data_IF_775500785793
#
_entry.id   IF_775500785793
#
_cell.length_a   1.000
_cell.length_b   1.000
_cell.length_c   1.000
_cell.angle_alpha   90.00
_cell.angle_beta   90.00
_cell.angle_gamma   90.00
#
_symmetry.space_group_name_H-M   'P 1'
#
loop_
_entity.id
_entity.type
_entity.pdbx_description
1 polymer ?
#
# COMPACT_ATOMS: atom_id res chain seq x y z
N UNK A 1 -4.41 2.90 6.99
CA UNK A 1 -4.72 4.35 6.50
C UNK A 1 -3.20 5.04 5.91
N UNK A 2 -2.76 5.27 7.21
CA UNK A 2 -1.19 5.75 7.40
C UNK A 2 -0.70 4.02 6.80
N UNK A 3 -0.41 3.29 6.82
CA UNK A 3 -0.56 1.88 5.78
C UNK A 3 -0.24 2.21 4.67
N UNK A 4 -1.38 2.91 4.00
CA UNK A 4 -1.94 2.74 2.32
C UNK A 4 -1.01 4.26 2.24
N UNK A 5 -0.76 4.81 3.04
CA UNK A 5 0.06 5.88 2.23
C UNK A 5 1.40 5.80 2.36
N UNK A 6 2.05 4.92 3.33
CA UNK A 6 3.42 4.23 3.14
C UNK A 6 4.17 3.27 2.20
N UNK A 7 3.11 2.90 1.94
CA UNK A 7 3.34 1.78 0.88
C UNK A 7 2.91 2.45 -0.85
N UNK A 8 2.56 3.58 -0.72
CA UNK A 8 1.73 3.69 -1.94
C UNK A 8 3.24 5.28 -2.45
N UNK A 9 3.31 5.96 -1.53
CA UNK A 9 4.59 6.60 -1.55
C UNK A 9 5.87 6.12 -1.79
N UNK A 10 6.19 4.93 -1.42
CA UNK A 10 7.36 4.13 -1.93
C UNK A 10 7.46 3.08 -3.37
N UNK A 11 6.38 3.60 -4.13
CA UNK A 11 6.07 2.86 -5.16
C UNK A 11 6.38 3.81 -6.18
N UNK A 12 6.20 5.27 -6.24
CA UNK A 12 6.55 6.33 -7.05
C UNK A 12 7.87 7.09 -7.62
N UNK A 13 9.20 6.15 -6.89
CA UNK A 13 10.15 6.33 -7.18
C UNK A 13 11.21 5.55 -7.87
N UNK A 14 10.20 4.40 -8.95
CA UNK A 14 11.09 3.82 -10.28
C UNK A 14 10.37 4.70 -11.22
N UNK A 15 10.93 5.47 -11.22
CA UNK A 15 11.11 6.90 -12.69
C UNK A 15 12.32 6.43 -13.78
N UNK A 16 12.30 5.21 -13.91
CA UNK A 16 13.00 5.23 -15.25
C UNK A 16 12.64 5.37 -16.48
N UNK A 17 12.40 6.98 -16.78
CA UNK A 17 12.25 7.50 -17.70
C UNK A 17 13.51 7.11 -18.48
N UNK A 18 13.52 7.21 -19.70
CA UNK A 18 14.52 6.63 -21.17
C UNK A 18 14.94 8.16 -21.70
N UNK A 19 15.71 9.08 -21.03
CA UNK A 19 16.61 9.82 -21.61
C UNK A 19 16.78 9.62 -23.17
N UNK A 20 15.80 9.96 -23.68
CA UNK A 20 15.85 10.22 -25.29
C UNK A 20 16.38 11.61 -25.34
N UNK A 21 17.85 12.29 -25.45
CA UNK A 21 18.14 13.77 -26.24
C UNK A 21 19.72 13.91 -26.13
N UNK A 22 20.17 13.21 -26.87
CA UNK A 22 21.79 13.78 -26.74
C UNK A 22 21.60 15.28 -28.01
N UNK A 23 22.39 16.06 -26.98
CA UNK A 23 23.04 17.11 -27.61
C UNK A 23 24.27 17.57 -27.31
N UNK A 24 25.87 17.29 -27.89
CA UNK A 24 26.71 17.88 -26.93
C UNK A 24 26.85 18.92 -26.55
N UNK A 25 27.90 19.11 -25.48
CA UNK A 25 28.73 20.21 -24.75
C UNK A 25 29.61 19.33 -23.93
N UNK A 26 30.91 20.03 -24.18
CA UNK A 26 31.70 20.01 -23.31
C UNK A 26 32.28 20.75 -22.11
N UNK A 27 32.23 20.05 -20.97
CA UNK A 27 33.02 21.04 -20.21
C UNK A 27 33.14 20.65 -18.55
N UNK A 28 34.16 20.32 -18.58
CA UNK A 28 34.99 20.77 -16.56
C UNK A 28 34.65 19.47 -15.66
N UNK A 29 35.39 18.49 -15.60
CA UNK A 29 35.10 17.66 -14.40
C UNK A 29 35.53 18.23 -13.42
N UNK A 30 34.30 18.93 -12.75
CA UNK A 30 34.70 18.93 -11.21
C UNK A 30 34.94 17.37 -10.16
N UNK A 31 35.54 16.99 -10.20
CA UNK A 31 36.23 15.87 -9.03
C UNK A 31 35.52 15.66 -8.08
N UNK A 32 34.24 15.10 -8.16
CA UNK A 32 33.95 14.76 -6.72
C UNK A 32 34.49 13.83 -5.74
N UNK A 33 34.97 14.79 -4.70
CA UNK A 33 35.83 14.07 -3.83
C UNK A 33 35.27 13.19 -2.95
N UNK A 34 35.50 11.95 -2.86
CA UNK A 34 35.17 10.71 -2.38
C UNK A 34 34.96 11.01 -0.84
N UNK A 35 33.45 11.68 0.00
CA UNK A 35 33.45 12.04 1.08
C UNK A 35 34.42 10.59 2.07
N UNK A 36 35.72 11.10 2.65
CA UNK A 36 36.10 9.73 3.50
C UNK A 36 34.93 8.93 4.76
N UNK A 37 35.21 8.24 4.40
CA UNK A 37 34.27 7.17 4.70
C UNK A 37 34.77 7.44 6.00
N UNK A 38 33.80 7.66 6.98
CA UNK A 38 33.67 7.68 8.85
C UNK A 38 34.50 6.50 8.92
N UNK A 39 35.52 6.65 9.54
CA UNK A 39 36.16 5.32 10.34
C UNK A 39 35.39 4.61 11.17
N UNK A 40 34.97 5.34 11.95
CA UNK A 40 34.11 5.08 13.21
C UNK A 40 33.12 4.11 12.25
N UNK A 41 32.06 4.52 11.78
CA UNK A 41 31.02 3.69 10.67
C UNK A 41 31.82 2.42 10.47
N UNK A 42 32.61 2.22 9.62
CA UNK A 42 33.57 1.05 9.04
C UNK A 42 33.85 0.20 10.13
N UNK A 43 34.22 0.43 11.38
CA UNK A 43 34.93 0.18 12.33
C UNK A 43 33.65 -0.54 13.21
N UNK A 44 32.87 0.25 13.40
CA UNK A 44 31.31 0.05 13.83
C UNK A 44 31.04 -1.43 12.96
N UNK A 45 30.83 -1.40 11.88
CA UNK A 45 29.69 -2.12 11.15
C UNK A 45 30.77 -3.78 11.14
N UNK A 46 32.11 -3.92 11.02
CA UNK A 46 33.27 -4.49 11.29
C UNK A 46 33.13 -5.42 12.31
N UNK A 47 32.85 -4.74 13.41
CA UNK A 47 32.41 -5.32 15.12
C UNK A 47 31.43 -5.86 14.92
N UNK A 48 30.54 -5.66 14.47
CA UNK A 48 28.95 -6.02 14.18
C UNK A 48 29.03 -7.44 13.19
N UNK A 49 29.89 -7.15 12.33
CA UNK A 49 30.65 -8.61 11.70
C UNK A 49 30.83 -9.73 12.06
N UNK A 50 31.70 -9.35 13.20
CA UNK A 50 32.43 -10.37 14.10
C UNK A 50 31.89 -11.11 14.97
N UNK A 51 30.41 -10.17 15.39
CA UNK A 51 29.58 -10.85 16.85
C UNK A 51 28.99 -11.91 16.16
N UNK A 52 29.20 -11.92 15.19
CA UNK A 52 27.82 -12.80 14.24
C UNK A 52 26.37 -12.77 14.28
N UNK A 53 26.03 -11.82 15.02
CA UNK A 53 24.39 -10.53 14.93
C UNK A 53 24.59 -10.17 13.48
N UNK A 54 24.61 -10.92 12.79
CA UNK A 54 23.72 -10.42 11.11
C UNK A 54 22.25 -10.02 11.53
N UNK A 55 22.34 -8.80 11.97
CA UNK A 55 20.85 -8.21 12.51
C UNK A 55 20.33 -8.81 11.35
N UNK A 56 19.35 -9.53 10.77
CA UNK A 56 18.29 -9.61 10.11
C UNK A 56 17.51 -8.37 10.81
N UNK A 57 17.11 -7.46 9.56
CA UNK A 57 16.25 -6.51 10.00
C UNK A 57 14.93 -7.39 8.89
N UNK A 58 14.53 -7.51 9.95
CA UNK A 58 13.01 -8.24 9.98
C UNK A 58 12.40 -6.98 9.09
N UNK A 59 11.99 -6.73 8.04
CA UNK A 59 11.49 -5.04 7.74
C UNK A 59 9.76 -5.52 7.98
N UNK A 60 9.54 -5.22 9.13
CA UNK A 60 8.37 -5.10 10.00
C UNK A 60 7.14 -5.00 8.53
N UNK A 61 6.17 -5.44 8.07
CA UNK A 61 5.54 -5.29 7.32
C UNK A 61 4.27 -4.68 8.00
N UNK A 62 3.67 -4.05 8.52
CA UNK A 62 2.51 -3.80 8.90
C UNK A 62 1.17 -4.83 8.29
N UNK A 63 1.43 -4.76 7.12
CA UNK A 63 0.07 -5.46 6.35
C UNK A 63 0.16 -7.19 6.53
N UNK A 64 1.36 -7.66 7.36
CA UNK A 64 1.81 -9.07 7.73
C UNK A 64 0.68 -9.80 8.54
N UNK A 65 0.63 -8.60 9.98
CA UNK A 65 -1.00 -8.95 10.67
C UNK A 65 -2.20 -9.45 10.43
N UNK A 66 -2.38 -9.13 9.11
CA UNK A 66 -3.44 -9.31 8.26
C UNK A 66 -3.76 -10.51 7.35
N UNK A 67 -4.48 -10.83 7.02
CA UNK A 67 -4.88 -12.33 6.51
C UNK A 67 -4.64 -12.15 4.71
N UNK A 68 -3.87 -12.97 4.32
CA UNK A 68 -3.80 -13.27 3.28
C UNK A 68 -5.07 -13.43 1.92
N UNK A 69 -5.38 -12.25 1.42
CA UNK A 69 -6.72 -12.99 0.61
C UNK A 69 -7.11 -11.59 -0.22
N UNK A 70 -6.34 -12.08 -1.95
CA UNK A 70 -5.79 -11.40 -2.87
C UNK A 70 -7.21 -11.10 -3.97
N UNK A 71 -7.72 -9.88 -4.06
CA UNK A 71 -8.89 -9.75 -5.32
C UNK A 71 -8.39 -10.49 -6.68
N UNK A 72 -9.05 -10.59 -7.15
CA UNK A 72 -7.99 -10.40 -8.92
C UNK A 72 -7.67 -9.28 -8.88
N UNK A 73 -6.48 -8.96 -9.87
CA UNK A 73 -5.32 -8.06 -9.95
C UNK A 73 -5.60 -6.89 -8.65
N UNK A 74 -5.37 -7.14 -7.55
CA UNK A 74 -5.34 -6.42 -6.37
C UNK A 74 -3.75 -6.90 -5.50
N UNK A 75 -3.07 -7.30 -5.93
CA UNK A 75 -1.65 -7.68 -5.75
C UNK A 75 -0.91 -6.48 -5.62
N UNK A 76 -1.17 -5.38 -6.12
CA UNK A 76 -0.04 -4.15 -5.51
C UNK A 76 -0.99 -3.28 -5.78
N UNK A 77 -2.40 -3.31 -5.61
CA UNK A 77 -3.41 -1.94 -5.59
C UNK A 77 -4.93 -2.03 -4.30
N UNK A 78 -5.13 -1.06 -4.10
CA UNK A 78 -6.08 -1.03 -3.30
C UNK A 78 -7.30 -1.06 -3.39
N UNK A 79 -8.02 -1.75 -3.12
CA UNK A 79 -9.29 -2.37 -3.63
C UNK A 79 -10.39 -2.65 -2.19
N UNK A 80 -11.63 -1.50 -3.07
CA UNK A 80 -13.19 -1.55 -2.21
C UNK A 80 -13.91 -1.90 -2.76
N UNK A 81 -14.81 -2.86 -2.72
CA UNK A 81 -15.69 -3.32 -2.65
C UNK A 81 -17.31 -3.09 -1.81
N UNK A 82 -17.94 -2.08 -2.94
CA UNK A 82 -18.89 -0.95 -2.34
C UNK A 82 -19.98 -1.62 -2.81
N UNK A 83 -20.92 -0.61 -2.29
CA UNK A 83 -22.62 -0.36 -3.15
C UNK A 83 -22.70 1.13 -3.52
N UNK A 84 -23.51 1.48 -4.73
CA UNK A 84 -24.03 2.34 -4.26
C UNK A 84 -25.44 2.33 -4.17
N UNK A 85 -26.12 1.25 -4.47
CA UNK A 85 -27.67 0.84 -4.13
C UNK A 85 -27.95 1.59 -2.63
N UNK A 86 -28.89 2.31 -3.11
CA UNK A 86 -29.43 3.16 -1.39
C UNK A 86 -30.60 2.41 -0.66
N UNK A 87 -30.53 1.11 -1.28
CA UNK A 87 -31.46 0.33 -0.26
C UNK A 87 -31.74 0.11 0.88
N UNK A 88 -30.40 -0.41 1.20
CA UNK A 88 -30.02 -0.41 2.67
C UNK A 88 -29.29 0.85 3.44
N UNK A 89 -29.81 1.54 3.79
CA UNK A 89 -29.44 2.72 3.79
C UNK A 89 -27.98 3.09 5.00
N UNK A 90 -28.43 2.11 5.87
CA UNK A 90 -26.58 1.92 6.93
C UNK A 90 -25.88 1.55 5.85
N UNK A 91 -25.85 0.34 4.94
CA UNK A 91 -24.96 -0.09 4.30
C UNK A 91 -24.20 1.20 3.19
N UNK A 92 -25.07 2.12 2.64
CA UNK A 92 -25.22 3.24 1.25
C UNK A 92 -24.09 4.18 2.32
N UNK A 93 -24.49 4.37 3.38
CA UNK A 93 -24.21 5.39 4.15
C UNK A 93 -22.39 4.64 4.86
N UNK A 94 -22.33 3.73 4.93
CA UNK A 94 -21.10 3.31 5.72
C UNK A 94 -20.01 2.80 3.90
N UNK A 95 -20.40 3.00 3.13
CA UNK A 95 -20.11 2.69 1.96
C UNK A 95 -19.25 3.97 1.38
N UNK A 96 -20.42 5.58 1.43
CA UNK A 96 -19.39 6.31 1.41
C UNK A 96 -18.91 6.90 2.87
N UNK A 97 -18.73 6.74 4.04
CA UNK A 97 -18.02 6.83 4.59
C UNK A 97 -16.65 6.38 4.81
N UNK A 98 -16.21 4.87 4.01
CA UNK A 98 -15.16 4.12 3.51
C UNK A 98 -14.42 5.18 2.27
N UNK A 99 -15.52 5.69 1.64
CA UNK A 99 -14.88 6.23 0.17
C UNK A 99 -14.55 7.77 0.53
N UNK A 100 -14.65 8.04 1.42
CA UNK A 100 -14.49 9.78 1.86
C UNK A 100 -13.52 9.84 2.51
N UNK A 101 -13.15 8.60 3.50
CA UNK A 101 -11.62 8.18 4.14
C UNK A 101 -10.82 8.20 3.82
N UNK A 102 -10.90 7.29 2.42
CA UNK A 102 -9.48 6.84 0.91
C UNK A 102 -9.30 8.33 0.88
N UNK A 103 -10.40 9.12 -0.33
CA UNK A 103 -10.08 10.18 -0.78
C UNK A 103 -9.52 11.06 0.10
N UNK A 104 -9.97 11.47 1.58
CA UNK A 104 -9.09 12.20 2.28
C UNK A 104 -8.02 12.06 2.53
N UNK A 105 -7.24 11.11 2.67
CA UNK A 105 -5.42 10.81 2.46
C UNK A 105 -5.36 10.65 0.94
N UNK A 106 -5.87 11.05 0.17
CA UNK A 106 -5.41 10.74 -1.56
C UNK A 106 -4.67 9.81 -2.19
N UNK A 107 -5.17 8.58 -1.79
CA UNK A 107 -5.15 7.45 -2.18
C UNK A 107 -5.60 7.24 -2.95
N UNK A 108 -4.89 6.23 -4.25
CA UNK A 108 -5.57 5.86 -5.32
C UNK A 108 -6.25 4.46 -4.68
N UNK A 109 -7.71 4.36 -5.48
CA UNK A 109 -7.81 2.92 -5.33
C UNK A 109 -8.77 2.28 -5.80
N UNK A 110 -9.37 0.77 -6.06
CA UNK A 110 -9.69 0.30 -7.32
C UNK A 110 -11.54 0.37 -6.70
N UNK A 111 -12.05 0.50 -7.02
CA UNK A 111 -13.51 0.60 -6.69
C UNK A 111 -14.43 -0.44 -7.25
N UNK A 112 -15.14 -1.27 -6.61
CA UNK A 112 -15.56 -2.68 -7.20
C UNK A 112 -16.89 -2.47 -6.70
N UNK A 113 -18.17 -1.96 -7.50
CA UNK A 113 -19.97 -1.98 -7.23
C UNK A 113 -20.38 -3.39 -7.34
N UNK A 114 -20.37 -3.88 -6.32
CA UNK A 114 -21.35 -5.74 -6.17
C UNK A 114 -22.77 -5.17 -6.75
N UNK A 115 -23.15 -3.95 -6.85
CA UNK A 115 -24.56 -3.67 -7.09
C UNK A 115 -24.59 -3.47 -8.66
N UNK A 116 -23.67 -3.16 -9.16
CA UNK A 116 -23.66 -2.65 -10.51
C UNK A 116 -23.16 -4.09 -11.19
N UNK A 117 -22.05 -5.07 -10.87
CA UNK A 117 -21.53 -5.97 -11.47
C UNK A 117 -21.33 -7.06 -10.33
N UNK A 118 -22.23 -7.86 -11.05
CA UNK A 118 -22.61 -9.26 -10.05
C UNK A 118 -21.14 -10.17 -10.22
N UNK A 119 -20.34 -10.13 -11.27
CA UNK A 119 -18.90 -10.32 -10.78
C UNK A 119 -17.92 -10.35 -9.81
N UNK A 120 -17.90 -8.93 -9.43
CA UNK A 120 -17.23 -8.39 -8.11
C UNK A 120 -17.90 -9.24 -7.14
N UNK A 121 -19.34 -9.20 -7.01
CA UNK A 121 -20.45 -9.80 -5.67
C UNK A 121 -20.17 -11.53 -5.24
N UNK A 122 -19.36 -12.15 -6.64
CA UNK A 122 -19.12 -13.50 -7.22
C UNK A 122 -17.18 -13.30 -6.18
N UNK A 123 -16.41 -12.43 -6.67
CA UNK A 123 -15.20 -12.80 -6.14
C UNK A 123 -15.69 -11.89 -4.59
N UNK A 124 -15.78 -11.40 -4.29
CA UNK A 124 -16.06 -10.77 -2.73
C UNK A 124 -16.50 -12.36 -1.72
N UNK A 125 -17.55 -13.34 -1.71
CA UNK A 125 -18.34 -14.20 -1.89
C UNK A 125 -17.25 -15.55 -1.42
N UNK A 126 -16.09 -15.39 -2.85
CA UNK A 126 -15.26 -16.46 -2.85
C UNK A 126 -13.99 -15.78 -1.88
N UNK A 127 -13.72 -14.91 -1.79
CA UNK A 127 -12.45 -14.26 -0.70
C UNK A 127 -13.03 -14.30 0.39
N UNK A 128 -14.25 -13.50 0.82
CA UNK A 128 -14.11 -13.38 2.41
C UNK A 128 -15.44 -14.61 2.74
N UNK A 129 -16.84 -14.84 2.21
CA UNK A 129 -17.77 -16.06 2.43
C UNK A 129 -19.43 -15.24 1.78
N UNK A 130 -19.61 -16.12 1.96
CA UNK A 130 -21.60 -15.68 1.45
C UNK A 130 -22.28 -14.68 2.25
N UNK A 131 -21.80 -14.85 3.38
CA UNK A 131 -22.58 -13.56 4.33
C UNK A 131 -22.22 -12.69 4.65
N UNK A 132 -21.40 -11.92 3.56
CA UNK A 132 -20.31 -10.77 3.67
C UNK A 132 -21.17 -9.55 3.51
N UNK A 133 -21.17 -8.48 4.20
CA UNK A 133 -21.84 -7.13 3.69
C UNK A 133 -20.48 -6.37 3.27
N UNK A 134 -20.82 -5.66 2.72
CA UNK A 134 -19.81 -4.00 1.97
C UNK A 134 -19.96 -3.02 3.15
N UNK A 135 -18.86 -2.15 3.38
CA UNK A 135 -17.80 -2.19 2.52
C UNK A 135 -16.90 -3.09 2.90
N UNK A 136 -16.12 -3.67 2.09
CA UNK A 136 -14.72 -4.62 2.09
C UNK A 136 -13.81 -3.94 1.80
N UNK A 137 -12.37 -3.67 2.50
CA UNK A 137 -11.25 -2.90 2.03
C UNK A 137 -9.69 -4.18 1.87
N UNK A 138 -8.98 -4.33 1.08
CA UNK A 138 -8.36 -4.95 0.88
C UNK A 138 -7.16 -4.05 0.61
N UNK A 139 -5.45 -4.59 0.67
CA UNK A 139 -4.50 -3.83 0.38
C UNK A 139 -3.67 -4.74 0.43
N UNK A 140 -3.00 -4.53 -0.97
CA UNK A 140 -2.09 -5.12 -1.76
C UNK A 140 -1.92 -6.99 -1.21
N UNK A 141 -3.53 -7.24 -1.35
CA UNK A 141 -3.64 -8.80 -1.07
C UNK A 141 -4.22 -8.87 0.04
N UNK A 142 -4.18 -8.12 1.23
CA UNK A 142 -4.53 -8.41 2.05
C UNK A 142 -6.02 -7.99 2.74
N UNK A 143 -6.49 -8.88 3.37
CA UNK A 143 -7.50 -8.21 3.79
C UNK A 143 -7.72 -7.47 5.13
N UNK A 144 -8.43 -6.75 4.76
CA UNK A 144 -8.37 -5.23 5.90
C UNK A 144 -9.33 -5.28 7.25
N UNK A 145 -10.47 -5.59 6.48
CA UNK A 145 -12.06 -5.48 7.04
C UNK A 145 -13.30 -4.85 6.31
N UNK A 146 -14.02 -4.03 6.75
CA UNK A 146 -15.23 -3.62 6.82
C UNK A 146 -14.90 -2.14 7.08
N UNK A 147 -16.01 -1.42 7.26
CA UNK A 147 -15.78 0.65 7.54
C UNK A 147 -15.59 0.38 9.30
N UNK A 148 -15.57 -0.52 10.38
CA UNK A 148 -15.34 -0.41 11.53
C UNK A 148 -13.91 0.03 11.37
N UNK A 149 -12.89 -1.32 10.85
CA UNK A 149 -11.55 -1.63 11.03
C UNK A 149 -10.73 0.17 10.33
N UNK A 150 -11.72 0.05 9.16
CA UNK A 150 -11.23 1.54 8.46
C UNK A 150 -11.39 2.68 9.50
N UNK A 151 -12.59 2.69 9.76
CA UNK A 151 -12.74 3.90 10.99
C UNK A 151 -11.32 3.71 11.52
N UNK A 152 -11.37 2.87 12.80
CA UNK A 152 -10.16 2.58 13.53
C UNK A 152 -8.93 2.97 13.12
N UNK A 153 -8.61 2.16 11.81
CA UNK A 153 -7.20 2.44 11.55
C UNK A 153 -7.10 4.40 10.72
N UNK A 154 -7.87 5.29 10.37
CA UNK A 154 -8.08 6.20 10.43
C UNK A 154 -7.78 6.94 11.91
N UNK A 155 -8.31 6.74 12.66
CA UNK A 155 -8.13 7.56 14.09
C UNK A 155 -7.00 7.29 14.85
N UNK A 156 -6.48 5.80 14.71
CA UNK A 156 -5.14 5.66 14.89
C UNK A 156 -3.49 6.30 14.62
N UNK A 157 -3.49 7.50 14.92
CA UNK A 157 -2.61 8.07 14.25
C UNK A 157 -1.16 8.18 15.12
#
# INVERSE_FOLDING_TARGET
>A
ILLCKHYFTTSTNNNNIPNIFSHGGAQTQQGYKPVKENIFLLRDKMEREKEGKVGTFVKFNPLDDYPEKCPPRGEDSLVVYTTTLGGVRRTFEDCNKVRLILESHRVVFDERDVALHGEFRQELKELVGEDVSVPRLFVKGRYIGGVEEVVHLNETK
#
